data_IF_102304566291
#
_entry.id   IF_102304566291
#
_cell.length_a   1.000
_cell.length_b   1.000
_cell.length_c   1.000
_cell.angle_alpha   90.00
_cell.angle_beta   90.00
_cell.angle_gamma   90.00
#
_symmetry.space_group_name_H-M   'P 1'
#
loop_
_entity.id
_entity.type
_entity.pdbx_description
1 polymer ?
#
# COMPACT_ATOMS: atom_id res chain seq x y z
N UNK A 1 13.76 -5.78 9.90
CA UNK A 1 12.96 -6.57 10.36
C UNK A 1 12.10 -6.84 8.62
N UNK A 2 11.62 -8.08 8.28
CA UNK A 2 10.95 -8.39 7.77
C UNK A 2 10.10 -9.72 8.28
N UNK A 3 8.54 -9.35 8.10
CA UNK A 3 7.06 -10.20 8.97
C UNK A 3 6.71 -10.52 7.83
N UNK A 4 6.33 -11.91 7.58
CA UNK A 4 5.83 -12.61 6.60
C UNK A 4 4.39 -13.36 7.48
N UNK A 5 2.93 -13.22 6.75
CA UNK A 5 2.30 -13.75 7.14
C UNK A 5 1.57 -14.61 6.57
N UNK A 6 1.45 -15.75 6.75
CA UNK A 6 0.88 -17.05 5.85
C UNK A 6 -0.62 -17.36 6.57
N UNK A 7 -1.65 -17.25 5.27
CA UNK A 7 -3.02 -17.58 5.97
C UNK A 7 -3.72 -19.03 5.56
N UNK A 8 -4.25 -19.88 5.66
CA UNK A 8 -4.73 -21.09 4.35
C UNK A 8 -5.55 -20.15 3.62
N UNK A 9 -5.94 -21.19 2.92
CA UNK A 9 -6.52 -20.56 1.50
C UNK A 9 -8.45 -20.39 1.56
N UNK A 10 -8.65 -21.31 2.75
CA UNK A 10 -9.85 -21.27 2.82
C UNK A 10 -10.23 -20.28 3.82
N UNK A 11 -9.24 -19.09 4.57
CA UNK A 11 -9.58 -18.37 5.24
C UNK A 11 -9.84 -16.93 4.41
N UNK A 12 -10.58 -15.67 4.76
CA UNK A 12 -11.33 -14.83 4.36
C UNK A 12 -9.82 -13.66 4.69
N UNK A 13 -9.18 -13.16 4.28
CA UNK A 13 -8.34 -12.61 4.27
C UNK A 13 -8.53 -11.38 4.72
N UNK A 14 -9.67 -10.82 4.16
CA UNK A 14 -9.99 -9.25 4.40
C UNK A 14 -11.01 -9.26 5.87
N UNK A 15 -11.03 -10.24 6.58
CA UNK A 15 -11.25 -10.55 8.35
C UNK A 15 -10.45 -10.27 8.75
N UNK A 16 -9.02 -10.99 8.01
CA UNK A 16 -7.87 -10.92 9.03
C UNK A 16 -6.83 -9.91 8.78
N UNK A 17 -6.54 -9.23 8.15
CA UNK A 17 -5.56 -7.69 7.47
C UNK A 17 -6.02 -7.08 8.50
N UNK A 18 -7.49 -7.16 8.12
CA UNK A 18 -7.59 -5.22 9.29
C UNK A 18 -7.60 -5.29 11.16
N UNK A 19 -6.99 -6.89 11.59
CA UNK A 19 -6.70 -7.12 13.00
C UNK A 19 -4.81 -6.81 13.24
N UNK A 20 -4.27 -6.82 12.08
CA UNK A 20 -2.47 -7.08 12.00
C UNK A 20 -2.22 -5.99 11.14
N UNK A 21 -2.79 -5.31 10.57
CA UNK A 21 -2.37 -4.04 10.36
C UNK A 21 -2.22 -2.48 11.10
N UNK A 22 -3.15 -2.39 12.14
CA UNK A 22 -2.67 -1.51 12.99
C UNK A 22 -1.78 -1.57 13.64
N UNK A 23 -1.22 -2.91 13.95
CA UNK A 23 -0.29 -3.13 14.59
C UNK A 23 1.22 -2.61 14.09
N UNK A 24 1.35 -3.17 13.03
CA UNK A 24 2.03 -3.35 12.18
C UNK A 24 2.48 -1.67 11.61
N UNK A 25 1.19 -0.81 11.36
CA UNK A 25 1.37 0.42 11.35
C UNK A 25 1.45 1.34 12.45
N UNK A 26 1.30 1.05 13.74
CA UNK A 26 1.33 1.86 14.39
C UNK A 26 3.46 1.28 14.93
N UNK A 27 3.79 0.62 14.57
CA UNK A 27 5.32 -0.09 14.56
C UNK A 27 6.10 0.44 13.63
N UNK A 28 5.72 1.60 12.65
CA UNK A 28 5.95 2.21 11.95
C UNK A 28 6.36 0.78 10.10
N UNK A 29 5.87 -0.07 10.54
CA UNK A 29 5.76 -1.17 9.20
C UNK A 29 5.32 -0.45 7.85
N UNK A 30 5.97 -0.90 6.85
CA UNK A 30 5.60 -0.88 5.45
C UNK A 30 5.12 -1.92 4.98
N UNK A 31 3.57 -2.21 3.74
CA UNK A 31 3.47 -2.96 3.27
C UNK A 31 4.66 -3.62 1.84
N UNK A 32 4.37 -4.48 1.97
CA UNK A 32 5.05 -4.90 0.28
C UNK A 32 3.99 -4.68 -0.66
N UNK A 33 4.31 -3.91 -1.31
CA UNK A 33 3.71 -3.18 -2.64
C UNK A 33 3.31 -4.95 -3.68
N UNK A 34 3.64 -5.77 -3.68
CA UNK A 34 3.38 -6.62 -4.41
C UNK A 34 1.96 -7.52 -3.44
N UNK A 35 1.49 -7.35 -2.42
CA UNK A 35 1.11 -7.85 -1.21
C UNK A 35 -0.17 -7.36 -1.16
N UNK A 36 -1.31 -7.75 -0.75
CA UNK A 36 -2.52 -7.46 0.13
C UNK A 36 -2.41 -6.23 0.93
N UNK A 37 -2.98 -4.80 1.11
CA UNK A 37 -2.54 -4.06 2.26
C UNK A 37 -3.87 -3.19 2.04
N UNK A 38 -4.72 -2.17 3.30
CA UNK A 38 -5.59 -1.95 3.05
C UNK A 38 -5.13 -0.13 3.08
N UNK A 39 -3.84 -0.13 3.00
CA UNK A 39 -3.12 1.38 3.55
C UNK A 39 -3.30 2.49 2.55
N UNK A 40 -3.87 3.64 2.54
CA UNK A 40 -4.29 4.80 1.77
C UNK A 40 -3.45 5.22 1.48
N UNK A 41 -3.64 6.20 0.39
CA UNK A 41 -2.61 7.33 0.10
C UNK A 41 -1.78 8.60 1.32
N UNK A 42 -2.62 8.30 2.65
CA UNK A 42 -2.86 9.18 3.11
C UNK A 42 -1.49 8.33 3.88
N UNK A 43 -1.80 7.24 4.26
CA UNK A 43 -0.70 6.38 5.12
C UNK A 43 0.57 5.98 4.56
N UNK A 44 0.14 5.98 3.12
CA UNK A 44 1.65 6.21 2.06
C UNK A 44 2.11 7.15 2.20
N UNK A 45 1.93 8.14 2.45
CA UNK A 45 2.74 9.68 2.06
C UNK A 45 3.21 10.18 3.30
N UNK A 46 2.90 9.78 4.89
CA UNK A 46 2.92 9.36 5.96
C UNK A 46 4.55 8.63 6.44
N UNK A 47 4.35 7.46 5.55
CA UNK A 47 5.56 6.55 5.42
C UNK A 47 6.42 6.54 4.47
N UNK A 48 6.61 7.57 3.91
CA UNK A 48 7.50 7.58 2.52
C UNK A 48 7.87 9.13 2.61
N UNK A 49 8.82 9.44 2.90
CA UNK A 49 9.07 11.04 2.90
C UNK A 49 8.99 11.39 1.46
N UNK A 50 9.18 11.12 0.38
CA UNK A 50 9.30 11.13 -1.02
C UNK A 50 8.38 11.02 -1.48
N UNK A 51 6.87 10.99 -1.18
CA UNK A 51 6.01 9.65 -1.79
C UNK A 51 5.35 10.45 -2.63
N UNK A 52 4.93 11.96 -2.30
CA UNK A 52 4.30 13.07 -3.10
C UNK A 52 5.30 13.35 -3.94
N UNK A 53 6.73 13.77 -4.04
CA UNK A 53 7.26 13.83 -4.97
C UNK A 53 7.38 12.80 -6.29
N UNK A 54 7.04 11.68 -5.71
CA UNK A 54 7.10 10.83 -6.41
C UNK A 54 5.45 10.45 -7.37
N UNK A 55 4.73 10.47 -6.58
CA UNK A 55 3.37 11.14 -7.47
C UNK A 55 3.43 12.07 -8.37
N UNK A 56 4.16 13.23 -7.93
CA UNK A 56 4.20 14.32 -9.15
C UNK A 56 4.94 14.15 -10.21
N UNK A 57 6.01 13.36 -10.29
CA UNK A 57 6.70 12.65 -11.21
C UNK A 57 5.99 11.92 -12.38
N UNK A 58 5.02 10.98 -11.45
CA UNK A 58 4.05 10.52 -12.20
C UNK A 58 3.19 11.12 -13.08
N UNK A 59 2.62 11.88 -12.98
CA UNK A 59 1.67 12.81 -13.34
C UNK A 59 2.16 13.50 -14.08
N UNK A 60 3.60 13.74 -14.14
CA UNK A 60 4.19 14.72 -15.31
C UNK A 60 5.09 13.37 -16.36
N UNK A 61 4.86 11.99 -16.06
CA UNK A 61 5.40 11.34 -16.97
C UNK A 61 4.06 10.59 -18.10
N UNK A 62 2.89 10.08 -16.65
CA UNK A 62 2.11 9.50 -17.38
C UNK A 62 0.59 10.02 -17.40
N UNK A 63 0.39 11.20 -17.25
CA UNK A 63 -1.20 12.13 -16.89
C UNK A 63 -2.24 11.51 -17.54
N UNK A 64 -2.10 10.80 -18.57
CA UNK A 64 -3.35 9.54 -18.96
C UNK A 64 -3.33 8.52 -18.20
N UNK A 65 -2.94 7.62 -16.95
CA UNK A 65 -2.64 6.81 -16.60
C UNK A 65 -2.64 5.72 -17.32
N UNK A 66 -1.95 5.67 -18.50
CA UNK A 66 -1.88 4.54 -19.70
C UNK A 66 -0.65 3.23 -18.62
N UNK A 67 -0.37 3.77 -17.46
CA UNK A 67 0.31 2.59 -16.27
C UNK A 67 -0.49 2.42 -15.45
N UNK A 68 -1.64 2.94 -15.05
CA UNK A 68 -2.29 2.58 -13.95
C UNK A 68 -2.93 1.57 -13.94
N UNK A 69 -3.31 0.97 -12.67
CA UNK A 69 -4.30 -0.02 -12.45
C UNK A 69 -5.22 0.44 -11.24
N UNK A 70 -6.00 -0.41 -11.35
CA UNK A 70 -7.15 -0.07 -9.70
C UNK A 70 -6.46 0.27 -8.48
N UNK A 71 -5.13 -0.58 -8.58
CA UNK A 71 -4.66 -0.44 -7.21
C UNK A 71 -3.61 -0.04 -7.56
N UNK A 72 -2.92 0.69 -8.03
CA UNK A 72 -2.11 1.95 -8.49
C UNK A 72 -2.32 3.47 -8.78
N UNK A 73 -3.68 3.20 -8.81
CA UNK A 73 -4.63 4.58 -8.90
C UNK A 73 -5.19 4.70 -7.42
N UNK A 74 -5.36 3.88 -6.92
CA UNK A 74 -5.60 3.92 -5.18
C UNK A 74 -4.42 4.35 -4.17
N UNK A 75 -3.41 4.03 -4.61
CA UNK A 75 -2.30 4.36 -3.82
C UNK A 75 -1.82 5.61 -4.36
N UNK A 76 -1.63 5.68 -5.53
CA UNK A 76 -1.07 7.20 -6.23
C UNK A 76 -1.61 8.22 -6.65
N UNK A 77 -3.34 7.96 -6.69
CA UNK A 77 -3.90 9.21 -7.33
C UNK A 77 -4.83 9.83 -6.23
#
# INVERSE_FOLDING_TARGET
>A
MYIAFHVPRFKNLYEYMPKVEPILKAAGGRPHWGKMNALTRADFSALYPRFDEFCALREELDPQWRFGSDCTRRIFG
#
